data_IF_261497991675
#
_entry.id   IF_261497991675
#
_cell.length_a   1.000
_cell.length_b   1.000
_cell.length_c   1.000
_cell.angle_alpha   90.00
_cell.angle_beta   90.00
_cell.angle_gamma   90.00
#
_symmetry.space_group_name_H-M   'P 1'
#
loop_
_entity.id
_entity.type
_entity.pdbx_description
1 polymer ?
#
# COMPACT_ATOMS: atom_id res chain seq x y z
N UNK A 1 9.82 18.64 -12.07
CA UNK A 1 10.73 17.23 -11.99
C UNK A 1 9.49 16.36 -12.78
N UNK A 2 9.85 15.53 -13.92
CA UNK A 2 9.18 14.64 -14.06
C UNK A 2 8.83 13.04 -13.93
N UNK A 3 9.70 12.91 -13.45
CA UNK A 3 10.01 11.39 -12.94
C UNK A 3 9.80 11.97 -11.63
N UNK A 4 9.80 12.96 -10.95
CA UNK A 4 8.83 12.89 -9.61
C UNK A 4 7.48 12.43 -9.73
N UNK A 5 7.04 13.46 -10.80
CA UNK A 5 5.19 13.35 -11.04
C UNK A 5 4.90 12.02 -11.64
N UNK A 6 5.79 10.97 -11.99
CA UNK A 6 5.64 9.70 -12.43
C UNK A 6 5.46 8.91 -11.50
N UNK A 7 6.65 9.16 -10.42
CA UNK A 7 6.66 8.13 -9.04
C UNK A 7 5.27 8.45 -7.81
N UNK A 8 4.81 9.79 -7.51
CA UNK A 8 3.80 10.08 -7.64
C UNK A 8 2.62 9.25 -7.94
N UNK A 9 2.74 9.35 -9.42
CA UNK A 9 1.16 8.43 -10.04
C UNK A 9 1.46 7.06 -9.68
N UNK A 10 2.88 6.39 -10.18
CA UNK A 10 3.09 4.79 -9.24
C UNK A 10 2.44 4.67 -8.38
N UNK A 11 2.88 5.42 -6.94
CA UNK A 11 2.68 5.24 -5.98
C UNK A 11 0.97 4.88 -5.55
N UNK A 12 0.71 5.83 -5.94
CA UNK A 12 -1.29 5.97 -5.80
C UNK A 12 -1.49 4.94 -6.39
N UNK A 13 -1.35 4.67 -7.93
CA UNK A 13 -1.59 2.99 -8.51
C UNK A 13 -1.39 2.00 -7.95
N UNK A 14 0.29 1.83 -7.46
CA UNK A 14 0.35 0.74 -6.67
C UNK A 14 -0.36 0.26 -5.36
N UNK A 15 -0.52 1.51 -4.64
CA UNK A 15 -1.65 1.22 -3.68
C UNK A 15 -3.05 0.80 -3.86
N UNK A 16 -3.61 1.17 -4.75
CA UNK A 16 -4.64 0.99 -5.07
C UNK A 16 -4.93 -0.21 -5.42
N UNK A 17 -3.67 -1.29 -6.39
CA UNK A 17 -3.55 -2.73 -6.65
C UNK A 17 -3.47 -2.62 -5.74
N UNK A 18 -2.74 -2.63 -4.83
CA UNK A 18 -2.51 -3.91 -3.28
C UNK A 18 -3.67 -3.54 -2.72
N UNK A 19 -4.15 -2.60 -2.58
CA UNK A 19 -5.45 -2.72 -1.42
C UNK A 19 -6.57 -3.60 -2.34
N UNK A 20 -6.72 -3.58 -3.68
CA UNK A 20 -7.81 -4.11 -4.15
C UNK A 20 -7.47 -5.79 -4.04
N UNK A 21 -6.01 -5.98 -4.33
CA UNK A 21 -6.08 -7.62 -3.85
C UNK A 21 -6.29 -8.19 -2.55
N UNK A 22 -5.69 -7.67 -1.28
CA UNK A 22 -5.92 -7.56 -0.10
C UNK A 22 -7.44 -7.80 0.36
N UNK A 23 -8.47 -7.01 -0.12
CA UNK A 23 -9.87 -6.58 -0.53
C UNK A 23 -11.02 -7.92 -1.01
N UNK A 24 -10.06 -8.28 -2.33
CA UNK A 24 -10.20 -9.59 -2.80
C UNK A 24 -10.02 -10.81 -1.74
N UNK A 25 -8.87 -11.10 -1.22
CA UNK A 25 -8.43 -11.79 -0.26
C UNK A 25 -9.51 -12.21 0.57
N UNK A 26 -9.81 -10.77 1.43
CA UNK A 26 -10.75 -10.91 2.05
C UNK A 26 -12.10 -10.46 1.82
N UNK A 27 -12.42 -10.85 0.78
CA UNK A 27 -13.86 -10.32 0.29
C UNK A 27 -14.86 -10.53 1.31
N UNK A 28 -15.20 -11.37 2.18
CA UNK A 28 -16.29 -11.96 2.93
C UNK A 28 -15.96 -11.25 4.38
N UNK A 29 -14.80 -10.01 4.28
CA UNK A 29 -14.58 -9.24 5.60
C UNK A 29 -14.69 -7.79 4.78
N UNK A 30 -14.70 -7.45 3.44
CA UNK A 30 -14.64 -6.53 2.74
C UNK A 30 -15.52 -5.26 2.89
N UNK A 31 -16.64 -5.93 3.50
CA UNK A 31 -18.21 -5.10 2.96
C UNK A 31 -17.75 -4.24 4.49
N UNK A 32 -17.37 -4.87 5.78
CA UNK A 32 -17.20 -4.31 6.74
C UNK A 32 -15.86 -3.19 7.56
N UNK A 33 -15.40 -3.77 6.25
CA UNK A 33 -13.77 -3.26 6.69
C UNK A 33 -14.21 -1.22 6.55
N UNK A 34 -13.23 -1.07 7.10
CA UNK A 34 -13.14 0.41 7.06
C UNK A 34 -12.89 1.43 5.79
N UNK A 35 -13.39 2.58 5.74
CA UNK A 35 -13.12 3.42 4.45
C UNK A 35 -11.78 4.20 4.51
N UNK A 36 -11.77 4.49 5.81
CA UNK A 36 -10.22 5.22 5.66
C UNK A 36 -8.93 4.11 5.82
N UNK A 37 -7.91 4.47 4.51
CA UNK A 37 -6.62 3.57 4.49
C UNK A 37 -6.28 3.15 5.43
N UNK A 38 -6.08 4.11 6.74
CA UNK A 38 -4.94 3.68 8.06
C UNK A 38 -6.01 2.51 8.53
N UNK A 39 -7.20 2.76 8.99
CA UNK A 39 -8.34 2.27 9.53
C UNK A 39 -8.01 0.80 9.51
N UNK A 40 -8.57 0.60 7.38
CA UNK A 40 -8.47 -0.43 6.87
C UNK A 40 -7.47 -1.47 7.06
N UNK A 41 -6.41 -1.09 6.93
CA UNK A 41 -4.98 -1.89 7.09
C UNK A 41 -4.79 -2.41 8.28
N UNK A 42 -5.16 -1.06 9.45
CA UNK A 42 -5.37 -1.60 10.90
C UNK A 42 -6.34 -3.46 11.48
N UNK A 43 -7.68 -2.90 10.77
CA UNK A 43 -7.86 -4.04 10.46
C UNK A 43 -8.06 -5.17 9.50
N UNK A 44 -7.10 -5.18 8.35
CA UNK A 44 -6.61 -6.15 7.56
C UNK A 44 -5.81 -7.12 8.66
N UNK A 45 -4.73 -6.03 9.43
CA UNK A 45 -4.03 -6.86 10.31
C UNK A 45 -4.47 -7.52 11.06
N UNK A 46 -5.47 -6.98 12.27
CA UNK A 46 -5.90 -7.72 13.42
C UNK A 46 -7.25 -8.51 12.93
N UNK A 47 -8.01 -8.41 12.37
CA UNK A 47 -9.04 -9.36 11.95
C UNK A 47 -8.86 -10.39 10.70
N UNK A 48 -7.85 -9.91 9.62
CA UNK A 48 -7.24 -10.90 8.68
C UNK A 48 -6.04 -11.53 8.91
N UNK A 49 -5.32 -11.08 9.30
CA UNK A 49 -4.34 -12.00 10.10
C UNK A 49 -3.20 -10.90 8.73
N UNK A 50 -3.36 -9.87 8.47
CA UNK A 50 -2.42 -9.41 7.32
C UNK A 50 -0.64 -9.36 8.25
N UNK A 51 0.34 -9.89 7.69
CA UNK A 51 1.46 -10.20 8.85
C UNK A 51 1.84 -8.51 9.05
N UNK A 52 2.40 -8.57 10.23
CA UNK A 52 3.17 -7.09 10.88
C UNK A 52 4.22 -6.22 9.60
N UNK A 53 4.69 -7.18 8.94
CA UNK A 53 5.72 -6.63 8.04
C UNK A 53 5.13 -6.35 6.71
N UNK A 54 4.16 -6.66 6.31
CA UNK A 54 3.14 -6.44 5.05
C UNK A 54 2.82 -5.62 5.79
N UNK A 55 1.78 -5.06 6.38
CA UNK A 55 1.28 -4.25 7.16
C UNK A 55 2.23 -2.65 7.00
N UNK A 56 3.41 -2.77 7.95
CA UNK A 56 4.72 -1.93 7.88
C UNK A 56 4.61 -1.21 6.48
N UNK A 57 5.02 -2.05 5.60
CA UNK A 57 5.18 -1.98 4.11
C UNK A 57 3.57 -1.00 3.42
N UNK A 58 2.90 -1.13 3.51
CA UNK A 58 1.75 -1.13 3.24
C UNK A 58 1.53 0.16 3.71
N UNK A 59 1.64 0.50 5.33
CA UNK A 59 1.46 1.54 5.59
C UNK A 59 2.61 3.16 5.33
N UNK A 60 3.86 2.43 4.71
CA UNK A 60 4.73 3.16 4.13
C UNK A 60 4.40 3.50 2.52
N UNK A 61 3.75 2.52 1.80
CA UNK A 61 2.93 2.82 0.27
C UNK A 61 2.08 4.05 0.73
N UNK A 62 1.11 3.33 1.68
CA UNK A 62 -0.22 4.29 1.94
C UNK A 62 0.43 6.11 1.92
N UNK A 63 1.57 6.54 2.94
CA UNK A 63 1.86 7.78 3.37
C UNK A 63 2.26 8.31 1.87
N UNK A 64 2.94 7.85 1.06
CA UNK A 64 3.50 7.90 -0.46
C UNK A 64 2.16 8.24 -1.44
N UNK A 65 1.01 7.42 -1.35
CA UNK A 65 0.27 7.30 -2.37
C UNK A 65 -0.63 8.60 -1.84
N UNK A 66 -0.53 9.16 -0.53
CA UNK A 66 -1.38 10.15 0.34
C UNK A 66 -0.37 11.40 -0.11
N UNK A 67 0.57 11.79 0.22
CA UNK A 67 1.02 13.08 -0.05
C UNK A 67 1.39 13.00 -1.77
N UNK A 68 1.18 12.14 -2.68
CA UNK A 68 1.22 12.11 -3.90
C UNK A 68 -0.42 12.89 -4.08
N UNK A 69 -1.09 12.37 -3.91
CA UNK A 69 -3.01 12.73 -3.73
C UNK A 69 -3.40 13.83 -3.45
N UNK A 70 -2.77 14.62 -2.35
CA UNK A 70 -3.15 16.02 -1.87
C UNK A 70 -1.76 16.38 -2.19
N UNK A 71 -1.81 16.36 -3.43
CA UNK A 71 -0.05 17.14 -3.48
C UNK A 71 0.37 18.03 -2.29
N UNK A 72 0.84 16.98 -1.69
CA UNK A 72 2.13 17.37 -0.50
C UNK A 72 2.92 17.36 -0.64
N UNK A 73 3.84 18.20 -1.15
CA UNK A 73 5.20 18.54 -1.49
C UNK A 73 5.70 18.20 -0.43
N UNK A 74 5.99 18.69 0.36
CA UNK A 74 6.63 18.70 1.91
C UNK A 74 6.79 17.71 2.61
N UNK A 75 5.35 16.94 2.78
CA UNK A 75 5.51 15.45 2.51
C UNK A 75 6.17 14.47 2.12
N UNK A 76 5.70 14.48 0.86
CA UNK A 76 6.74 13.80 -0.44
C UNK A 76 8.04 13.87 -0.39
N UNK A 77 8.96 15.11 -0.23
CA UNK A 77 10.13 15.13 0.02
C UNK A 77 10.75 14.53 1.23
N UNK A 78 9.83 14.81 2.63
CA UNK A 78 10.48 14.24 3.87
C UNK A 78 10.15 12.68 3.81
N UNK A 79 8.67 11.73 3.52
CA UNK A 79 8.41 10.72 3.41
C UNK A 79 8.13 9.56 2.26
N UNK A 80 8.68 10.54 1.31
CA UNK A 80 8.64 9.90 -0.31
C UNK A 80 9.84 9.12 -0.55
N UNK A 81 9.65 8.20 -1.36
CA UNK A 81 11.16 7.27 -1.88
C UNK A 81 11.84 7.67 -2.51
N UNK A 82 13.42 7.49 -1.87
CA UNK A 82 14.32 8.39 -2.49
C UNK A 82 14.78 8.11 -3.74
N UNK A 83 13.99 7.58 -4.32
CA UNK A 83 14.31 7.43 -6.11
C UNK A 83 13.53 5.99 -6.47
N UNK A 84 13.25 5.52 -7.60
CA UNK A 84 12.70 4.49 -7.89
C UNK A 84 13.19 3.06 -7.69
N UNK A 85 14.42 3.10 -7.45
CA UNK A 85 14.89 1.94 -6.98
C UNK A 85 14.44 1.72 -6.06
N UNK A 86 13.86 2.22 -4.90
CA UNK A 86 13.53 2.26 -3.60
C UNK A 86 12.19 2.27 -3.66
N UNK A 87 11.18 2.91 -4.77
CA UNK A 87 10.28 2.43 -4.87
C UNK A 87 9.70 1.55 -5.46
N UNK A 88 10.43 0.48 -6.17
CA UNK A 88 10.38 -0.31 -7.09
C UNK A 88 10.58 -1.88 -5.82
N UNK A 89 11.33 -1.52 -4.92
CA UNK A 89 11.86 -2.82 -3.81
C UNK A 89 10.55 -2.83 -3.15
N UNK A 90 9.85 -1.55 -2.92
CA UNK A 90 8.95 -2.09 -1.60
C UNK A 90 7.72 -2.50 -2.65
N UNK A 91 7.57 -2.10 -3.16
CA UNK A 91 6.43 -2.48 -4.09
C UNK A 91 6.37 -4.21 -4.87
N UNK A 92 7.90 -4.76 -5.10
CA UNK A 92 7.93 -5.72 -5.11
C UNK A 92 7.61 -6.29 -3.98
N UNK A 93 8.06 -6.16 -2.45
CA UNK A 93 8.02 -6.69 -1.50
C UNK A 93 7.11 -6.75 -1.21
N UNK A 94 6.12 -5.55 -1.02
CA UNK A 94 4.73 -5.80 -1.34
C UNK A 94 4.24 -6.91 -1.55
N UNK A 95 4.18 -6.91 -3.08
CA UNK A 95 3.43 -7.84 -3.64
C UNK A 95 3.77 -9.44 -4.01
N UNK A 96 5.09 -9.43 -3.23
CA UNK A 96 5.55 -10.98 -3.07
C UNK A 96 4.86 -11.32 -1.70
N UNK A 97 4.54 -10.56 -0.53
CA UNK A 97 4.23 -10.60 0.61
C UNK A 97 2.53 -11.26 0.81
N UNK A 98 1.30 -10.39 -0.60
CA UNK A 98 0.60 -10.60 -0.79
C UNK A 98 -0.12 -12.14 -1.66
N UNK A 99 1.19 -12.26 -2.93
CA UNK A 99 1.07 -13.49 -3.28
C UNK A 99 1.14 -14.46 -2.49
N UNK A 100 2.09 -14.73 -1.00
CA UNK A 100 2.19 -15.76 -0.27
C UNK A 100 0.67 -15.97 0.29
N UNK A 101 0.19 -15.09 0.50
CA UNK A 101 -1.13 -14.50 1.26
C UNK A 101 -2.17 -15.38 0.59
N UNK A 102 -2.55 -14.83 -0.62
CA UNK A 102 -3.34 -15.62 -1.79
C UNK A 102 -3.40 -17.10 -1.74
N UNK A 103 -1.78 -17.56 -1.71
CA UNK A 103 -1.21 -18.98 -1.83
C UNK A 103 -1.55 -19.54 -0.48
N UNK A 104 -1.36 -19.23 0.52
CA UNK A 104 -2.17 -19.78 1.67
C UNK A 104 -3.59 -19.57 2.18
N UNK A 105 -4.24 -19.27 1.35
CA UNK A 105 -5.43 -18.58 1.32
C UNK A 105 -6.53 -19.46 0.56
N UNK A 106 -5.52 -20.71 0.26
CA UNK A 106 -6.75 -21.61 -0.88
C UNK A 106 -6.23 -22.97 -0.24
#
# INVERSE_FOLDING_TARGET
>A
DESTRRLQRNASNAFDAVLRRLDDLNKSRSAVAPADFRERLDFWRDACGLPTILHERMHRLRVWRNASEHHDHRRWRTDGPKGVAEFEALVKQIHAGVAELERRGQ
#
